data_IF_621855602730
#
_entry.id   IF_621855602730
#
_cell.length_a   1.000
_cell.length_b   1.000
_cell.length_c   1.000
_cell.angle_alpha   90.00
_cell.angle_beta   90.00
_cell.angle_gamma   90.00
#
_symmetry.space_group_name_H-M   'P 1'
#
loop_
_entity.id
_entity.type
_entity.pdbx_description
1 polymer ?
#
# COMPACT_ATOMS: atom_id res chain seq x y z
N UNK A 1 27.58 -3.81 3.81
CA UNK A 1 27.83 -2.54 4.93
C UNK A 1 29.43 -2.16 4.92
N UNK A 2 29.80 -2.22 4.07
CA UNK A 2 31.32 -1.78 3.82
C UNK A 2 31.28 -0.45 2.72
N UNK A 3 30.15 -0.29 1.86
CA UNK A 3 30.37 1.02 0.90
C UNK A 3 30.29 2.35 1.27
N UNK A 4 28.73 2.17 2.35
CA UNK A 4 29.00 3.46 3.06
C UNK A 4 30.19 4.07 4.35
N UNK A 5 31.22 3.08 4.23
CA UNK A 5 32.60 4.16 5.22
C UNK A 5 33.09 4.39 4.19
N UNK A 6 33.26 3.66 2.97
CA UNK A 6 34.74 3.96 1.96
C UNK A 6 34.26 5.63 1.17
N UNK A 7 32.74 5.71 0.80
CA UNK A 7 31.95 6.78 0.32
C UNK A 7 32.63 8.16 1.64
N UNK A 8 32.08 7.67 2.95
CA UNK A 8 32.83 8.67 3.78
C UNK A 8 34.41 9.50 3.79
N UNK A 9 35.30 8.42 3.33
CA UNK A 9 36.31 8.79 3.54
C UNK A 9 36.80 9.44 2.29
N UNK A 10 36.67 9.13 0.97
CA UNK A 10 36.74 10.20 -0.22
C UNK A 10 36.02 11.79 -0.25
N UNK A 11 35.09 11.76 0.52
CA UNK A 11 34.15 13.16 0.88
C UNK A 11 34.89 14.19 1.20
N UNK A 12 36.09 13.61 2.32
CA UNK A 12 37.35 14.60 3.45
C UNK A 12 38.01 15.14 2.14
N UNK A 13 38.52 15.21 0.94
CA UNK A 13 38.98 15.79 0.06
C UNK A 13 38.65 17.02 -0.50
N UNK A 14 37.37 17.20 -0.68
CA UNK A 14 36.68 18.40 -1.56
C UNK A 14 36.39 19.36 -0.62
N UNK A 15 37.03 20.71 -1.35
CA UNK A 15 37.54 21.64 -0.56
C UNK A 15 35.94 22.40 0.48
N UNK A 16 36.88 23.00 1.62
CA UNK A 16 35.47 23.93 2.15
C UNK A 16 34.45 24.81 1.77
N UNK A 17 34.34 25.10 0.73
CA UNK A 17 33.28 25.86 -0.32
C UNK A 17 32.17 24.70 -0.98
N UNK A 18 32.85 23.67 -1.25
CA UNK A 18 31.63 22.07 -1.73
C UNK A 18 30.67 21.94 -0.71
N UNK A 19 31.31 21.44 0.47
CA UNK A 19 30.34 20.79 1.50
C UNK A 19 29.25 21.88 1.75
N UNK A 20 29.26 22.88 1.76
CA UNK A 20 27.50 23.60 1.55
C UNK A 20 26.61 23.74 0.23
N UNK A 21 27.54 23.23 -0.83
CA UNK A 21 26.28 23.31 -1.92
C UNK A 21 25.71 21.72 -2.14
N UNK A 22 26.98 21.12 -1.95
CA UNK A 22 25.99 19.70 -1.67
C UNK A 22 25.14 19.10 -0.23
N UNK A 23 26.01 19.66 0.69
CA UNK A 23 24.97 19.46 2.19
C UNK A 23 23.87 20.18 1.69
N UNK A 24 23.39 21.52 1.25
CA UNK A 24 22.31 22.40 0.96
C UNK A 24 21.03 21.33 -0.21
N UNK A 25 21.99 20.90 -0.79
CA UNK A 25 21.28 20.29 -1.93
C UNK A 25 20.61 18.76 -1.59
N UNK A 26 21.31 17.58 -0.63
CA UNK A 26 20.88 17.13 -0.13
C UNK A 26 19.91 17.18 1.12
N UNK A 27 19.86 18.19 1.71
CA UNK A 27 18.52 19.08 2.53
C UNK A 27 17.31 19.16 1.88
N UNK A 28 17.78 19.70 0.36
CA UNK A 28 16.41 20.22 -0.48
C UNK A 28 15.87 18.66 -0.58
N UNK A 29 16.76 17.60 -1.05
CA UNK A 29 16.19 16.22 -1.55
C UNK A 29 15.66 15.75 -0.28
N UNK A 30 15.91 15.86 0.95
CA UNK A 30 15.46 15.26 1.99
C UNK A 30 14.24 15.67 2.75
N UNK A 31 14.22 17.60 2.22
CA UNK A 31 12.52 18.15 2.29
C UNK A 31 12.02 17.56 1.01
N UNK A 32 12.30 17.49 -0.17
CA UNK A 32 11.67 16.98 -1.33
C UNK A 32 10.94 15.76 -0.83
N UNK A 33 11.61 14.79 -0.45
CA UNK A 33 11.29 13.00 0.02
C UNK A 33 10.63 13.54 1.58
N UNK A 34 10.52 14.41 2.02
CA UNK A 34 9.26 14.14 3.53
C UNK A 34 8.08 14.90 3.13
N UNK A 35 8.31 15.64 1.69
CA UNK A 35 7.20 16.03 1.38
C UNK A 35 6.08 15.09 0.47
N UNK A 36 6.79 14.30 -0.51
CA UNK A 36 6.46 13.55 -1.12
C UNK A 36 5.55 12.31 -0.40
N UNK A 37 6.57 11.54 0.65
CA UNK A 37 5.94 11.19 2.30
C UNK A 37 4.47 11.34 2.76
N UNK A 38 4.48 12.72 3.00
CA UNK A 38 3.11 13.37 3.96
C UNK A 38 2.35 13.63 2.93
N UNK A 39 2.62 13.73 1.44
CA UNK A 39 1.60 14.02 0.52
C UNK A 39 1.36 12.22 0.01
N UNK A 40 1.50 11.44 0.60
CA UNK A 40 1.36 9.93 0.24
C UNK A 40 0.46 9.87 1.66
N UNK A 41 0.89 9.92 2.81
CA UNK A 41 -0.14 9.66 3.97
C UNK A 41 -1.14 10.32 3.98
N UNK A 42 -1.14 12.18 3.41
CA UNK A 42 -2.52 12.43 3.31
C UNK A 42 -3.51 11.28 2.66
N UNK A 43 -2.58 11.37 1.08
CA UNK A 43 -4.00 10.63 0.26
C UNK A 43 -4.35 9.63 0.90
N UNK A 44 -3.62 8.63 1.95
CA UNK A 44 -4.14 7.50 2.50
C UNK A 44 -4.66 7.37 3.48
N UNK A 45 -4.99 8.76 4.11
CA UNK A 45 -5.68 9.63 4.79
C UNK A 45 -7.30 9.51 4.59
N UNK A 46 -7.15 10.31 3.45
CA UNK A 46 -8.37 10.61 2.65
C UNK A 46 -8.91 9.34 1.96
N UNK A 47 -8.26 8.19 1.80
CA UNK A 47 -9.11 7.41 1.29
C UNK A 47 -10.01 6.30 2.39
N UNK A 48 -9.15 6.45 3.33
CA UNK A 48 -9.99 5.94 4.75
C UNK A 48 -10.97 6.36 5.12
N UNK A 49 -10.76 7.90 5.07
CA UNK A 49 -12.17 8.80 5.30
C UNK A 49 -12.94 7.82 4.29
N UNK A 50 -13.13 7.67 3.36
CA UNK A 50 -13.84 7.89 2.16
C UNK A 50 -14.42 6.16 2.55
N UNK A 51 -14.13 5.39 3.20
CA UNK A 51 -14.52 4.42 3.49
C UNK A 51 -15.74 4.15 4.52
N UNK A 52 -17.30 4.23 3.77
CA UNK A 52 -18.11 3.79 4.61
C UNK A 52 -18.74 2.62 4.32
N UNK A 53 -18.62 1.83 5.75
CA UNK A 53 -19.05 0.31 5.72
C UNK A 53 -20.53 0.15 6.19
N UNK A 54 -21.12 1.52 6.39
CA UNK A 54 -22.93 1.41 6.66
C UNK A 54 -23.46 0.62 5.39
N UNK A 55 -23.07 0.68 4.00
CA UNK A 55 -24.12 0.46 3.19
C UNK A 55 -23.45 -1.13 2.69
N UNK A 56 -24.74 -2.01 2.59
CA UNK A 56 -24.35 -3.38 1.92
C UNK A 56 -24.02 -3.14 0.64
N UNK A 57 -23.00 -3.35 -0.33
CA UNK A 57 -22.58 -2.88 -1.64
C UNK A 57 -22.81 -4.66 -2.21
N UNK A 58 -23.82 -4.12 -3.11
CA UNK A 58 -23.36 -5.54 -4.34
C UNK A 58 -22.16 -4.97 -5.19
N UNK A 59 -21.65 -4.64 -4.79
CA UNK A 59 -19.95 -4.62 -5.84
C UNK A 59 -19.05 -4.52 -4.65
N UNK A 60 -17.43 -4.95 -5.18
CA UNK A 60 -16.80 -4.60 -3.75
C UNK A 60 -16.13 -3.69 -4.35
N UNK A 61 -15.96 -3.12 -3.04
CA UNK A 61 -15.25 -1.74 -2.84
C UNK A 61 -14.49 -1.44 -1.74
N UNK A 62 -13.54 0.15 -1.62
CA UNK A 62 -13.03 -0.02 0.14
C UNK A 62 -13.30 0.12 0.84
N UNK A 63 -13.48 -0.93 1.60
CA UNK A 63 -14.37 -1.52 3.48
C UNK A 63 -15.13 -2.48 2.70
N UNK A 64 -14.71 -3.08 2.03
CA UNK A 64 -15.70 -4.30 1.54
C UNK A 64 -14.84 -5.66 1.90
N UNK A 65 -15.52 -6.56 2.55
CA UNK A 65 -15.26 -7.56 3.47
C UNK A 65 -15.21 -9.21 2.04
N UNK A 66 -14.77 -9.58 1.36
CA UNK A 66 -14.70 -10.61 0.71
C UNK A 66 -14.68 -12.05 0.70
N UNK A 67 -15.45 -12.82 0.88
CA UNK A 67 -14.89 -14.24 0.97
C UNK A 67 -15.54 -15.30 -0.21
N UNK A 68 -14.03 -16.09 -0.24
CA UNK A 68 -14.19 -16.11 -1.96
C UNK A 68 -13.42 -17.69 -1.36
N UNK A 69 -13.71 -19.03 -2.44
CA UNK A 69 -12.90 -20.09 -1.83
C UNK A 69 -12.17 -20.55 -1.87
N UNK A 70 -11.02 -19.48 -1.86
CA UNK A 70 -9.55 -19.60 -1.63
C UNK A 70 -9.04 -18.74 -0.47
N UNK A 71 -9.96 -17.62 -0.11
CA UNK A 71 -8.89 -16.99 0.86
C UNK A 71 -9.90 -15.88 1.44
N UNK A 72 -10.42 -15.56 2.30
CA UNK A 72 -10.99 -13.91 2.61
C UNK A 72 -10.44 -12.64 2.53
N UNK A 73 -10.90 -12.07 1.95
CA UNK A 73 -10.00 -10.62 1.61
C UNK A 73 -10.59 -9.31 2.25
N UNK A 74 -10.24 -8.59 2.78
CA UNK A 74 -10.51 -6.89 2.95
C UNK A 74 -9.87 -5.97 2.35
N UNK A 75 -10.61 -5.17 1.18
CA UNK A 75 -10.68 -4.16 0.84
C UNK A 75 -10.06 -3.02 1.29
N UNK A 76 -8.74 -2.76 1.57
CA UNK A 76 -8.81 -1.47 2.83
C UNK A 76 -7.09 -1.15 2.52
N UNK A 77 -6.21 -0.75 3.67
CA UNK A 77 -4.92 -0.23 3.20
C UNK A 77 -4.12 -2.32 3.12
N UNK A 78 -3.01 -2.35 2.75
CA UNK A 78 -2.09 -3.21 2.84
C UNK A 78 -1.71 -3.10 3.81
N UNK A 79 -2.30 -4.03 4.58
CA UNK A 79 -1.97 -4.33 6.28
C UNK A 79 -1.57 -5.90 6.06
N UNK A 80 -1.67 -6.46 5.22
CA UNK A 80 -1.34 -8.14 5.29
C UNK A 80 -2.42 -9.08 5.89
N UNK A 81 -2.18 -9.91 6.67
CA UNK A 81 -2.83 -10.78 7.91
C UNK A 81 -3.38 -10.19 8.55
N UNK A 82 -5.26 -10.56 8.80
CA UNK A 82 -5.32 -9.84 9.91
C UNK A 82 -6.32 -11.07 9.99
N UNK A 83 -6.29 -11.56 11.73
CA UNK A 83 -7.10 -12.41 12.24
C UNK A 83 -8.05 -11.76 13.34
N UNK A 84 -9.02 -12.03 13.12
CA UNK A 84 -10.19 -11.94 13.55
C UNK A 84 -10.74 -12.91 14.28
N UNK A 85 -10.55 -13.21 15.73
CA UNK A 85 -11.46 -14.88 16.11
C UNK A 85 -10.47 -15.79 15.59
N UNK A 86 -10.93 -16.56 14.83
CA UNK A 86 -10.27 -17.55 14.28
C UNK A 86 -10.23 -17.69 12.33
N UNK A 87 -11.08 -16.63 12.21
CA UNK A 87 -11.04 -16.35 10.62
C UNK A 87 -9.72 -15.23 10.12
N UNK A 88 -9.36 -15.75 9.20
CA UNK A 88 -7.86 -14.61 8.68
C UNK A 88 -7.92 -14.12 7.54
N UNK A 89 -8.34 -12.97 7.61
CA UNK A 89 -8.48 -11.72 6.22
C UNK A 89 -7.72 -11.37 5.86
N UNK A 90 -7.29 -11.33 4.79
CA UNK A 90 -5.86 -10.33 4.21
C UNK A 90 -6.42 -9.33 3.76
N UNK A 91 -5.90 -8.13 4.24
CA UNK A 91 -5.88 -6.63 4.12
C UNK A 91 -5.18 -6.23 2.78
N UNK A 92 -6.10 -5.94 1.75
CA UNK A 92 -5.55 -5.48 0.26
C UNK A 92 -5.72 -4.10 -0.06
N UNK A 93 -4.72 -3.11 -0.07
CA UNK A 93 -5.10 -2.19 -1.33
C UNK A 93 -5.73 -2.05 -2.15
N UNK A 94 -6.69 -1.44 -2.64
CA UNK A 94 -7.42 -1.39 -4.26
C UNK A 94 -6.66 -1.06 -5.38
N UNK A 95 -4.89 -0.52 -5.07
CA UNK A 95 -4.18 -0.46 -5.69
C UNK A 95 -3.47 -1.96 -5.93
N UNK A 96 -3.21 -2.81 -5.28
CA UNK A 96 -2.37 -4.07 -5.29
C UNK A 96 -2.75 -4.66 -6.66
N UNK A 97 -2.13 -5.54 -7.14
CA UNK A 97 -2.35 -6.42 -8.16
C UNK A 97 -3.84 -7.31 -8.04
N UNK A 98 -4.20 -7.87 -6.82
CA UNK A 98 -5.45 -8.66 -6.74
C UNK A 98 -5.78 -8.16 -6.18
N UNK A 99 -6.19 -6.79 -5.63
CA UNK A 99 -6.91 -5.67 -5.39
C UNK A 99 -7.48 -5.63 -6.60
N UNK A 100 -6.71 -4.73 -7.57
CA UNK A 100 -7.64 -4.88 -8.44
C UNK A 100 -8.40 -5.60 -9.63
N UNK A 101 -8.12 -6.89 -9.27
CA UNK A 101 -8.82 -7.84 -9.92
C UNK A 101 -10.45 -8.09 -9.24
N UNK A 102 -10.03 -7.53 -8.07
CA UNK A 102 -11.34 -7.59 -6.70
C UNK A 102 -12.32 -6.58 -7.25
N UNK A 103 -11.87 -5.42 -7.44
CA UNK A 103 -12.59 -4.28 -7.37
C UNK A 103 -13.84 -4.07 -8.25
N UNK A 104 -15.10 -3.59 -8.29
CA UNK A 104 -16.26 -3.98 -8.97
C UNK A 104 -16.86 -5.11 -9.19
N UNK A 105 -15.85 -6.19 -8.91
CA UNK A 105 -17.26 -7.67 -8.73
C UNK A 105 -18.05 -7.68 -8.12
N UNK A 106 -18.99 -8.73 -8.28
CA UNK A 106 -19.91 -9.08 -7.47
C UNK A 106 -20.09 -10.50 -7.04
N UNK A 107 -21.00 -10.60 -5.96
CA UNK A 107 -20.79 -12.39 -5.80
C UNK A 107 -21.61 -13.04 -6.89
N UNK A 108 -20.58 -13.93 -6.90
CA UNK A 108 -20.47 -15.37 -7.92
C UNK A 108 -19.40 -15.21 -9.22
N UNK A 109 -18.82 -14.05 -8.82
CA UNK A 109 -18.21 -13.43 -10.01
C UNK A 109 -16.75 -14.57 -10.07
N UNK A 110 -16.16 -14.44 -10.79
CA UNK A 110 -14.76 -15.77 -10.83
C UNK A 110 -13.51 -14.62 -11.47
N UNK A 111 -12.91 -14.97 -10.86
CA UNK A 111 -11.23 -14.31 -11.84
C UNK A 111 -10.02 -15.58 -11.74
N UNK A 112 -9.47 -15.14 -12.18
CA UNK A 112 -7.55 -15.76 -12.52
C UNK A 112 -6.93 -14.83 -11.77
N UNK A 113 -5.86 -15.37 -10.50
CA UNK A 113 -5.18 -14.33 -10.05
C UNK A 113 -4.05 -15.44 -10.28
N UNK A 114 -2.78 -15.60 -10.78
CA UNK A 114 -1.62 -15.87 -10.87
C UNK A 114 -1.44 -17.70 -11.29
N UNK A 115 -2.89 -17.64 -11.66
CA UNK A 115 -3.24 -19.52 -11.89
C UNK A 115 -4.20 -20.02 -11.05
N UNK A 116 -4.54 -19.16 -9.93
CA UNK A 116 -5.43 -19.91 -9.34
C UNK A 116 -7.08 -18.81 -9.54
N UNK A 117 -7.57 -19.47 -9.52
CA UNK A 117 -9.53 -19.27 -9.65
C UNK A 117 -9.89 -18.95 -8.18
N UNK A 118 -10.49 -17.56 -7.92
CA UNK A 118 -11.22 -16.99 -6.89
C UNK A 118 -12.40 -17.07 -7.34
N UNK A 119 -13.68 -17.53 -6.99
CA UNK A 119 -15.15 -17.21 -7.32
C UNK A 119 -15.22 -16.49 -5.82
N UNK A 120 -15.95 -15.34 -6.08
CA UNK A 120 -16.84 -14.54 -4.79
C UNK A 120 -18.10 -15.26 -4.24
N UNK A 121 -17.78 -15.58 -2.88
CA UNK A 121 -19.19 -16.67 -2.30
C UNK A 121 -19.96 -15.35 -1.92
N UNK A 122 -19.63 -14.33 -1.16
CA UNK A 122 -20.27 -13.27 -0.12
C UNK A 122 -19.11 -12.12 -0.41
N UNK A 123 -20.18 -10.76 -0.45
CA UNK A 123 -19.55 -9.61 0.22
C UNK A 123 -20.67 -8.91 1.32
N UNK A 124 -19.44 -8.08 2.05
CA UNK A 124 -19.98 -7.65 2.99
C UNK A 124 -19.58 -6.21 3.06
#
# INVERSE_FOLDING_TARGET
MSDIETSLKDESKSTSGDKHHTGRAMLQIERENAGKQLNEIEKVIRQLDKVNISDTSETIRLGSIIETNQANFFISISVGKLQVHDTIYLGVAPAAPIGRCLLGKVKNDQFNFKGVFYRILNIY
#
